data_IF_415725201079
#
_entry.id   IF_415725201079
#
_cell.length_a   1.000
_cell.length_b   1.000
_cell.length_c   1.000
_cell.angle_alpha   90.00
_cell.angle_beta   90.00
_cell.angle_gamma   90.00
#
_symmetry.space_group_name_H-M   'P 1'
#
loop_
_entity.id
_entity.type
_entity.pdbx_description
1 polymer ?
#
# COMPACT_ATOMS: atom_id res chain seq x y z
N UNK A 1 1.81 -36.27 4.25
CA UNK A 1 0.80 -36.06 3.51
C UNK A 1 0.40 -35.50 2.14
N UNK A 2 -0.27 -36.40 1.49
CA UNK A 2 -0.53 -35.46 0.53
C UNK A 2 -1.76 -34.45 0.64
N UNK A 3 -1.88 -33.39 0.16
CA UNK A 3 -2.84 -32.19 0.38
C UNK A 3 -2.96 -32.49 -0.73
N UNK A 4 -4.46 -32.95 -0.93
CA UNK A 4 -5.58 -32.93 -1.73
C UNK A 4 -5.81 -31.26 -1.91
N UNK A 5 -5.44 -30.90 -3.00
CA UNK A 5 -5.96 -29.90 -3.71
C UNK A 5 -7.35 -29.69 -4.04
N UNK A 6 -8.24 -28.78 -3.84
CA UNK A 6 -9.67 -28.59 -4.07
C UNK A 6 -9.63 -28.29 -5.81
N UNK A 7 -10.40 -28.81 -6.30
CA UNK A 7 -10.63 -28.36 -7.90
C UNK A 7 -11.20 -27.49 -8.35
N UNK A 8 -11.80 -27.17 -7.25
CA UNK A 8 -12.40 -25.25 -7.79
C UNK A 8 -11.99 -24.07 -7.25
N UNK A 9 -11.53 -23.84 -7.16
CA UNK A 9 -11.75 -22.40 -6.29
C UNK A 9 -12.59 -21.65 -6.02
N UNK A 10 -13.00 -20.99 -5.19
CA UNK A 10 -13.89 -20.16 -4.77
C UNK A 10 -13.45 -18.42 -4.82
N UNK A 11 -14.69 -17.63 -4.87
CA UNK A 11 -14.43 -16.52 -5.08
C UNK A 11 -13.69 -15.79 -3.71
N UNK A 12 -14.08 -16.46 -2.36
CA UNK A 12 -13.47 -16.17 -1.33
C UNK A 12 -12.12 -16.44 -1.37
N UNK A 13 -11.58 -17.79 -1.90
CA UNK A 13 -10.06 -17.74 -1.75
C UNK A 13 -9.48 -16.84 -2.79
N UNK A 14 -9.80 -16.60 -4.05
CA UNK A 14 -9.48 -15.49 -4.86
C UNK A 14 -9.24 -14.78 -4.30
N UNK A 15 -10.38 -13.91 -3.35
CA UNK A 15 -9.96 -12.65 -3.01
C UNK A 15 -9.41 -12.32 -1.47
N UNK A 16 -8.93 -14.04 -1.33
CA UNK A 16 -8.02 -13.77 -0.03
C UNK A 16 -6.58 -13.86 -0.55
N UNK A 17 -6.10 -14.62 -1.50
CA UNK A 17 -5.02 -14.64 -2.27
C UNK A 17 -4.66 -13.47 -2.76
N UNK A 18 -5.06 -12.41 -3.54
CA UNK A 18 -5.24 -11.24 -3.72
C UNK A 18 -5.07 -10.23 -2.79
N UNK A 19 -5.40 -10.53 -1.56
CA UNK A 19 -5.41 -9.76 0.07
C UNK A 19 -6.41 -8.97 -0.38
N UNK A 20 -7.58 -8.83 -0.84
CA UNK A 20 -8.44 -7.92 -1.52
C UNK A 20 -8.62 -6.53 -0.16
N UNK A 21 -8.61 -7.25 1.05
CA UNK A 21 -8.79 -6.05 2.12
C UNK A 21 -7.36 -4.77 1.96
N UNK A 22 -6.17 -5.37 1.58
CA UNK A 22 -4.85 -4.70 1.85
C UNK A 22 -5.04 -3.31 0.48
N UNK A 23 -6.07 -3.62 -0.61
CA UNK A 23 -6.40 -2.60 -2.00
C UNK A 23 -6.91 -0.89 -1.69
N UNK A 24 -7.46 -0.95 -0.44
CA UNK A 24 -7.50 0.48 0.53
C UNK A 24 -6.62 1.35 0.27
N UNK A 25 -5.26 0.48 0.28
CA UNK A 25 -4.29 1.41 0.54
C UNK A 25 -3.84 2.18 -1.35
N UNK A 26 -3.92 1.47 -2.19
CA UNK A 26 -3.25 1.53 -3.34
C UNK A 26 -4.69 2.51 -4.47
N UNK A 27 -5.61 2.22 -3.76
CA UNK A 27 -6.87 2.80 -4.05
C UNK A 27 -6.48 3.86 -3.27
N UNK A 28 -6.39 4.14 -2.06
CA UNK A 28 -6.47 5.75 -1.22
C UNK A 28 -5.91 6.81 -2.20
N UNK A 29 -4.19 5.53 -2.14
CA UNK A 29 -3.63 6.28 -3.12
C UNK A 29 -4.01 7.30 -4.80
N UNK A 30 -4.55 6.62 -4.75
CA UNK A 30 -5.38 6.69 -6.43
C UNK A 30 -6.42 7.89 -6.61
N UNK A 31 -7.12 7.67 -5.66
CA UNK A 31 -8.15 8.72 -5.01
C UNK A 31 -7.62 9.79 -5.30
N UNK A 32 -6.55 9.78 -4.30
CA UNK A 32 -5.86 10.77 -3.44
C UNK A 32 -5.55 11.57 -4.76
N UNK A 33 -4.36 11.19 -5.69
CA UNK A 33 -3.91 11.71 -6.75
C UNK A 33 -4.93 12.10 -7.63
N UNK A 34 -5.75 11.59 -7.69
CA UNK A 34 -7.07 12.24 -9.09
C UNK A 34 -7.74 13.32 -8.45
N UNK A 35 -8.30 13.43 -6.89
CA UNK A 35 -8.43 14.77 -6.19
C UNK A 35 -7.65 15.76 -6.38
N UNK A 36 -6.15 15.50 -6.12
CA UNK A 36 -5.20 16.37 -6.31
C UNK A 36 -5.62 17.42 -7.39
N UNK A 37 -5.24 16.27 -8.67
CA UNK A 37 -5.44 16.46 -9.89
C UNK A 37 -6.60 17.29 -10.51
N UNK A 38 -7.71 17.11 -9.81
CA UNK A 38 -9.22 18.06 -10.17
C UNK A 38 -8.57 19.46 -9.32
N UNK A 39 -7.78 19.11 -8.30
CA UNK A 39 -7.72 20.35 -7.70
C UNK A 39 -6.80 21.53 -8.48
N UNK A 40 -5.54 21.20 -8.97
CA UNK A 40 -4.58 21.58 -9.87
C UNK A 40 -5.03 22.06 -11.16
N UNK A 41 -6.16 21.30 -11.65
CA UNK A 41 -6.72 21.89 -13.00
C UNK A 41 -8.20 22.02 -13.40
N UNK A 42 -9.10 21.58 -12.49
CA UNK A 42 -10.40 21.96 -12.66
C UNK A 42 -11.09 20.38 -13.51
N UNK A 43 -10.37 19.96 -13.92
CA UNK A 43 -10.55 18.46 -14.85
C UNK A 43 -9.74 17.54 -14.72
N UNK A 44 -10.63 16.15 -15.25
CA UNK A 44 -10.26 14.89 -15.09
C UNK A 44 -10.24 14.58 -16.34
N UNK A 45 -9.44 13.21 -17.22
CA UNK A 45 -9.93 12.88 -18.07
C UNK A 45 -10.03 10.95 -17.88
N UNK A 46 -11.42 11.17 -17.97
CA UNK A 46 -11.65 9.59 -17.47
C UNK A 46 -12.02 8.64 -17.96
N UNK A 47 -11.50 8.93 -19.88
CA UNK A 47 -11.31 7.21 -19.80
C UNK A 47 -9.75 6.79 -19.30
N UNK A 48 -8.38 7.97 -19.46
CA UNK A 48 -7.59 7.78 -18.93
C UNK A 48 -7.63 7.29 -17.07
N UNK A 49 -8.76 8.29 -16.31
CA UNK A 49 -9.58 7.47 -14.95
C UNK A 49 -9.63 6.24 -14.54
N UNK A 50 -9.99 5.46 -15.72
CA UNK A 50 -10.85 3.99 -15.50
C UNK A 50 -9.65 3.24 -15.96
N UNK A 51 -9.45 3.42 -16.99
CA UNK A 51 -7.60 2.72 -17.50
C UNK A 51 -6.87 2.40 -15.96
N UNK A 52 -6.23 3.59 -15.89
CA UNK A 52 -5.77 3.76 -14.92
C UNK A 52 -5.89 2.75 -13.66
N UNK A 53 -7.23 3.24 -12.80
CA UNK A 53 -7.87 2.50 -11.83
C UNK A 53 -7.66 1.04 -12.02
N UNK A 54 -8.22 0.15 -13.05
CA UNK A 54 -8.15 -0.97 -13.68
C UNK A 54 -6.46 -1.49 -13.88
N UNK A 55 -5.86 -0.82 -14.13
CA UNK A 55 -4.52 -1.37 -14.15
C UNK A 55 -3.61 -1.24 -13.00
N UNK A 56 -4.03 -0.20 -12.01
CA UNK A 56 -3.34 -0.08 -10.50
C UNK A 56 -3.87 -1.29 -9.96
N UNK A 57 -5.32 -1.31 -10.25
CA UNK A 57 -6.09 -2.30 -9.10
C UNK A 57 -5.38 -4.20 -9.70
N UNK A 58 -4.69 -4.18 -10.81
CA UNK A 58 -3.86 -5.73 -11.10
C UNK A 58 -3.01 -5.75 -11.29
N UNK A 59 -2.13 -4.38 -11.11
CA UNK A 59 -0.55 -4.99 -10.31
C UNK A 59 -0.64 -4.93 -9.33
N UNK A 60 -1.81 -4.28 -8.06
CA UNK A 60 -1.61 -4.16 -6.70
C UNK A 60 -2.14 -5.95 -6.33
N UNK A 61 -3.31 -6.09 -6.76
CA UNK A 61 -3.98 -7.55 -6.74
C UNK A 61 -2.65 -8.95 -7.29
N UNK A 62 -1.89 -8.21 -8.19
CA UNK A 62 -1.06 -9.88 -8.89
C UNK A 62 0.32 -9.41 -8.11
N UNK A 63 0.61 -7.97 -7.49
CA UNK A 63 1.67 -8.17 -6.39
C UNK A 63 1.33 -9.05 -5.40
N UNK A 64 0.57 -8.73 -4.65
CA UNK A 64 -0.18 -9.53 -3.00
C UNK A 64 -0.45 -11.14 -3.39
N UNK A 65 -0.95 -11.71 -4.65
CA UNK A 65 -1.03 -13.28 -5.10
C UNK A 65 0.43 -13.53 -5.33
N UNK A 66 1.86 -12.93 -5.47
CA UNK A 66 3.16 -13.13 -5.94
C UNK A 66 3.69 -13.41 -4.17
N UNK A 67 3.33 -12.40 -3.09
CA UNK A 67 3.51 -12.52 -2.09
C UNK A 67 3.12 -13.45 -1.24
N UNK A 68 1.78 -13.72 -1.26
CA UNK A 68 0.87 -14.87 -0.60
C UNK A 68 1.81 -16.30 -1.52
N UNK A 69 2.19 -16.32 -2.71
CA UNK A 69 2.36 -17.91 -2.99
C UNK A 69 4.33 -17.61 -2.69
N UNK A 70 5.08 -16.28 -2.42
CA UNK A 70 6.60 -16.73 -2.65
C UNK A 70 7.03 -16.80 -1.16
N UNK A 71 5.93 -16.53 -0.14
CA UNK A 71 5.89 -16.15 1.56
C UNK A 71 5.35 -17.86 1.75
N UNK A 72 4.09 -18.84 0.93
CA UNK A 72 3.77 -20.23 1.68
C UNK A 72 5.30 -21.01 1.46
N UNK A 73 5.90 -20.85 -0.49
CA UNK A 73 6.56 -21.61 -0.69
C UNK A 73 8.00 -21.46 -0.09
N UNK A 74 8.20 -20.77 1.15
CA UNK A 74 9.38 -20.42 1.50
C UNK A 74 9.38 -20.58 2.83
N UNK A 75 8.49 -20.65 2.89
CA UNK A 75 7.96 -21.44 4.62
C UNK A 75 7.75 -19.92 5.62
N UNK A 76 7.66 -19.05 5.40
CA UNK A 76 7.26 -17.64 5.91
C UNK A 76 6.14 -17.56 6.56
N UNK A 77 5.13 -18.12 5.43
CA UNK A 77 3.90 -18.13 5.72
C UNK A 77 3.61 -19.99 6.02
N UNK A 78 3.15 -19.85 7.36
CA UNK A 78 2.99 -21.40 8.23
C UNK A 78 2.24 -21.49 9.47
N UNK A 79 1.74 -23.04 9.27
CA UNK A 79 0.91 -23.19 10.45
C UNK A 79 1.48 -22.71 11.76
N UNK A 80 2.74 -22.60 12.19
CA UNK A 80 3.18 -22.51 13.57
C UNK A 80 2.97 -21.23 13.64
N UNK A 81 3.59 -19.99 12.32
CA UNK A 81 3.73 -18.66 13.01
C UNK A 81 2.43 -17.70 12.23
N UNK A 82 1.89 -18.21 11.64
CA UNK A 82 0.82 -17.53 10.89
C UNK A 82 -0.78 -18.15 11.81
N UNK A 83 -1.39 -17.15 12.52
CA UNK A 83 -2.81 -17.09 12.16
C UNK A 83 -3.94 -16.58 11.57
N UNK A 84 -3.19 -15.79 10.81
CA UNK A 84 -4.24 -15.03 10.01
C UNK A 84 -5.47 -15.70 8.90
N UNK A 85 -6.34 -15.99 9.20
CA UNK A 85 -7.65 -17.05 8.38
C UNK A 85 -7.76 -16.74 6.96
N UNK A 86 -6.70 -15.31 6.78
CA UNK A 86 -6.83 -14.95 5.17
C UNK A 86 -5.42 -15.67 4.57
N UNK A 87 -5.05 -16.25 5.20
CA UNK A 87 -3.93 -17.38 4.46
C UNK A 87 -3.97 -18.29 3.76
N UNK A 88 -4.89 -18.56 2.70
CA UNK A 88 -5.62 -19.49 2.58
C UNK A 88 -4.64 -20.54 1.92
N UNK A 89 -3.56 -20.32 0.90
CA UNK A 89 -2.52 -21.34 1.12
C UNK A 89 -2.28 -22.10 2.05
N UNK A 90 -2.47 -21.53 3.58
CA UNK A 90 -1.88 -22.53 4.65
C UNK A 90 -2.81 -23.14 5.27
N UNK A 91 -3.68 -22.07 5.24
CA UNK A 91 -5.22 -22.82 6.29
C UNK A 91 -6.54 -23.35 5.29
N UNK A 92 -6.41 -22.99 3.80
CA UNK A 92 -7.83 -23.38 3.22
C UNK A 92 -7.44 -24.60 2.47
N UNK A 93 -6.37 -24.86 2.21
CA UNK A 93 -5.79 -25.80 1.09
C UNK A 93 -5.76 -25.92 -0.55
N UNK A 94 -5.75 -24.01 -0.46
CA UNK A 94 -5.41 -24.18 -2.03
C UNK A 94 -4.29 -24.17 -2.23
N UNK A 95 -4.08 -24.55 -3.99
CA UNK A 95 -3.52 -24.88 -4.60
C UNK A 95 -1.97 -23.95 -4.62
N UNK A 96 -0.74 -24.05 -4.61
CA UNK A 96 0.37 -22.62 -4.82
C UNK A 96 0.37 -22.33 -6.10
N UNK A 97 0.42 -23.03 -7.13
CA UNK A 97 0.41 -22.94 -8.11
C UNK A 97 -0.56 -22.01 -8.98
N UNK A 98 -2.00 -22.17 -8.21
CA UNK A 98 -3.31 -21.30 -8.54
C UNK A 98 -2.54 -19.23 -8.13
N UNK A 99 -2.06 -19.61 -6.79
CA UNK A 99 -1.89 -17.73 -6.67
C UNK A 99 -0.62 -17.57 -8.38
N UNK A 100 0.29 -18.47 -8.11
CA UNK A 100 1.43 -17.78 -8.85
C UNK A 100 0.17 -17.49 -10.49
N UNK A 101 -0.31 -18.75 -10.52
CA UNK A 101 -0.75 -18.82 -12.43
C UNK A 101 -2.10 -16.88 -12.15
N UNK A 102 -2.92 -16.79 -10.70
CA UNK A 102 -3.90 -15.48 -10.99
C UNK A 102 -2.80 -14.48 -11.00
N UNK A 103 -1.41 -14.18 -10.32
CA UNK A 103 -0.52 -13.23 -9.85
C UNK A 103 0.05 -12.62 -11.28
N UNK A 104 0.21 -13.89 -12.31
CA UNK A 104 0.69 -13.82 -13.70
C UNK A 104 -0.05 -13.16 -14.57
N UNK A 105 -1.53 -13.47 -14.53
CA UNK A 105 -2.53 -13.29 -15.47
C UNK A 105 -2.90 -11.44 -15.11
N UNK A 106 -2.90 -11.53 -14.17
CA UNK A 106 -2.88 -10.15 -13.51
C UNK A 106 -2.28 -8.98 -13.70
N UNK A 107 -0.92 -9.41 -14.15
CA UNK A 107 0.28 -8.68 -14.22
C UNK A 107 0.34 -8.53 -16.34
N UNK A 108 -0.29 -9.33 -16.47
CA UNK A 108 -0.84 -9.72 -17.76
C UNK A 108 -1.87 -8.51 -18.73
N UNK A 109 -3.27 -8.81 -17.62
CA UNK A 109 -3.95 -7.71 -17.69
C UNK A 109 -3.35 -6.16 -17.72
N UNK A 110 -3.05 -5.91 -16.50
CA UNK A 110 -1.77 -4.78 -16.33
C UNK A 110 -0.95 -4.05 -17.24
N UNK A 111 -0.15 -5.26 -17.46
CA UNK A 111 0.82 -4.98 -18.95
C UNK A 111 0.10 -4.36 -20.30
N UNK A 112 -1.18 -5.35 -20.45
CA UNK A 112 -2.13 -4.62 -21.85
C UNK A 112 -2.59 -3.72 -21.48
N UNK A 113 -3.35 -3.01 -19.94
CA UNK A 113 -3.64 -1.80 -19.66
C UNK A 113 -2.88 -0.76 -19.65
N UNK A 114 -1.78 -1.31 -19.45
CA UNK A 114 -0.29 0.05 -19.37
C UNK A 114 -0.24 0.36 -21.08
N UNK A 115 -0.24 -0.36 -21.90
CA UNK A 115 0.12 -0.67 -22.87
C UNK A 115 -0.79 0.47 -23.72
N UNK A 116 -1.94 0.49 -23.62
CA UNK A 116 -3.19 0.96 -24.19
C UNK A 116 -3.13 2.35 -23.36
N UNK A 117 -2.82 2.67 -22.44
CA UNK A 117 -2.70 3.65 -21.74
C UNK A 117 -1.30 4.84 -21.63
N UNK A 118 -0.30 4.31 -22.66
CA UNK A 118 0.61 4.80 -22.76
C UNK A 118 0.37 5.88 -24.34
N UNK A 119 -0.05 4.59 -24.90
CA UNK A 119 -0.84 4.68 -26.06
C UNK A 119 -1.76 6.16 -26.63
N UNK A 120 -2.40 6.44 -25.21
CA UNK A 120 -3.05 7.40 -25.46
C UNK A 120 -2.27 9.37 -24.54
N UNK A 121 -1.01 8.79 -23.88
CA UNK A 121 -1.07 9.35 -22.76
C UNK A 121 0.62 9.73 -23.25
N UNK A 122 1.60 8.83 -22.87
CA UNK A 122 3.09 8.72 -23.19
C UNK A 122 3.53 7.63 -22.83
N UNK A 123 4.57 6.93 -23.94
CA UNK A 123 5.61 5.96 -24.21
C UNK A 123 6.59 5.95 -22.91
N UNK A 124 7.18 6.68 -21.95
CA UNK A 124 7.94 6.81 -21.20
C UNK A 124 6.98 6.05 -19.81
N UNK A 125 5.73 6.04 -20.05
CA UNK A 125 5.12 4.77 -18.94
C UNK A 125 5.28 3.73 -18.93
N UNK A 126 5.48 2.91 -20.25
CA UNK A 126 5.91 1.48 -20.61
C UNK A 126 7.49 1.20 -19.11
N UNK A 127 8.57 2.07 -19.23
CA UNK A 127 9.64 1.86 -18.85
C UNK A 127 9.06 2.26 -17.14
N UNK A 128 8.51 2.89 -16.81
CA UNK A 128 8.07 3.37 -15.32
C UNK A 128 7.40 2.13 -15.19
N UNK A 129 5.90 1.60 -15.36
CA UNK A 129 5.40 0.41 -15.56
C UNK A 129 6.34 -0.54 -15.17
N UNK A 130 6.66 -0.93 -16.12
CA UNK A 130 7.76 -2.04 -16.16
C UNK A 130 8.39 -2.17 -14.70
N UNK A 131 9.53 -0.97 -14.21
CA UNK A 131 10.17 -0.59 -13.14
C UNK A 131 8.48 -1.25 -11.84
N UNK A 132 7.78 -0.70 -11.87
CA UNK A 132 6.75 -0.61 -10.85
C UNK A 132 6.42 -2.27 -10.74
N UNK A 133 6.06 -2.95 -11.72
CA UNK A 133 6.01 -4.56 -11.89
C UNK A 133 6.98 -5.78 -11.48
N UNK A 134 8.23 -5.15 -12.07
CA UNK A 134 9.63 -5.58 -11.44
C UNK A 134 9.68 -5.47 -10.38
N UNK A 135 9.84 -4.39 -9.11
CA UNK A 135 9.76 -4.16 -8.00
C UNK A 135 8.28 -4.97 -7.19
N UNK A 136 7.36 -5.01 -7.79
CA UNK A 136 6.15 -5.67 -6.95
C UNK A 136 6.98 -7.25 -6.85
N UNK A 137 7.19 -7.53 -8.48
CA UNK A 137 7.55 -8.77 -7.80
C UNK A 137 9.08 -9.12 -7.36
N UNK A 138 9.95 -8.37 -7.53
CA UNK A 138 11.08 -8.96 -6.80
C UNK A 138 11.13 -8.34 -4.92
N UNK A 139 9.91 -7.48 -4.46
CA UNK A 139 9.62 -7.21 -3.62
C UNK A 139 9.50 -8.03 -2.53
N UNK A 140 8.67 -9.48 -3.72
CA UNK A 140 8.94 -11.11 -2.21
C UNK A 140 9.07 -11.75 -3.35
N UNK A 141 9.04 -11.90 -4.70
CA UNK A 141 10.20 -12.96 -5.45
C UNK A 141 11.69 -12.85 -5.98
N UNK A 142 12.10 -13.84 -6.27
CA UNK A 142 13.60 -13.82 -6.30
C UNK A 142 14.22 -14.01 -5.49
N UNK A 143 15.70 -14.39 -5.56
CA UNK A 143 16.43 -14.60 -4.55
C UNK A 143 17.03 -13.61 -3.00
N UNK A 144 16.58 -12.40 -3.56
CA UNK A 144 16.89 -11.22 -2.28
C UNK A 144 15.78 -10.54 -2.38
N UNK A 145 14.23 -11.02 -2.03
CA UNK A 145 13.48 -10.22 -1.54
C UNK A 145 13.72 -8.93 -0.53
N UNK A 146 12.91 -7.89 -1.19
CA UNK A 146 13.01 -6.75 -0.68
C UNK A 146 12.63 -6.80 0.70
N UNK A 147 11.45 -7.56 0.82
CA UNK A 147 10.38 -7.83 2.10
C UNK A 147 11.61 -8.41 3.29
N UNK A 148 12.14 -9.18 3.05
CA UNK A 148 13.37 -9.38 4.05
C UNK A 148 14.11 -8.61 4.49
N UNK A 149 14.17 -7.84 3.82
CA UNK A 149 15.49 -6.74 4.26
C UNK A 149 14.81 -5.70 4.79
N UNK A 150 15.75 -4.63 5.69
CA UNK A 150 15.27 -3.65 6.33
C UNK A 150 14.67 -2.00 5.22
N UNK A 151 14.55 -2.41 4.22
CA UNK A 151 14.03 -1.53 3.15
C UNK A 151 12.29 -1.73 2.43
N UNK A 152 11.79 -2.79 3.59
CA UNK A 152 10.29 -2.90 3.19
C UNK A 152 9.68 -2.08 3.66
N UNK A 153 9.34 -1.01 4.31
CA UNK A 153 8.53 -0.10 4.10
C UNK A 153 8.64 1.39 3.81
N UNK A 154 9.89 1.06 3.57
CA UNK A 154 10.41 2.30 2.53
C UNK A 154 9.78 2.73 1.05
N UNK A 155 9.96 1.26 0.53
CA UNK A 155 9.81 0.36 -1.32
C UNK A 155 8.21 0.43 -1.18
N UNK A 156 7.71 -0.34 -0.04
CA UNK A 156 6.26 -0.09 0.21
C UNK A 156 5.68 0.49 0.36
N UNK A 157 5.97 2.12 0.75
CA UNK A 157 5.32 3.27 0.68
C UNK A 157 5.87 4.16 0.11
N UNK A 158 6.96 4.18 -0.49
CA UNK A 158 7.51 4.92 -1.70
C UNK A 158 6.52 4.34 -3.16
N UNK A 159 6.58 3.47 -3.61
CA UNK A 159 6.03 2.79 -4.57
C UNK A 159 4.15 3.01 -4.45
N UNK A 160 3.93 2.39 -3.32
CA UNK A 160 2.29 2.94 -3.01
C UNK A 160 1.76 4.01 -2.90
N UNK A 161 2.70 4.90 -2.18
CA UNK A 161 2.09 6.33 -1.38
C UNK A 161 3.16 7.21 -2.78
N UNK A 162 4.10 7.03 -3.09
CA UNK A 162 4.79 8.45 -3.97
C UNK A 162 4.52 8.19 -5.78
N UNK A 163 4.96 6.86 -6.04
CA UNK A 163 5.07 6.67 -7.13
C UNK A 163 3.89 6.49 -7.97
N UNK A 164 2.65 5.14 -7.38
CA UNK A 164 2.11 5.65 -7.60
C UNK A 164 1.00 7.00 -7.98
N UNK A 165 1.19 8.21 -6.57
CA UNK A 165 0.46 9.11 -7.01
C UNK A 165 0.63 10.17 -7.95
N UNK A 166 2.11 10.39 -8.31
CA UNK A 166 2.74 10.73 -9.41
C UNK A 166 2.20 9.94 -10.53
N UNK A 167 2.46 8.69 -10.83
CA UNK A 167 2.41 8.20 -12.09
C UNK A 167 0.44 8.68 -12.42
N UNK A 168 0.16 8.61 -11.33
CA UNK A 168 -1.72 9.50 -11.97
C UNK A 168 -1.63 10.73 -12.14
N UNK A 169 -0.85 11.45 -11.86
CA UNK A 169 -1.06 12.84 -12.24
C UNK A 169 -0.22 12.70 -13.29
N UNK A 170 1.05 12.44 -13.93
CA UNK A 170 1.86 12.21 -14.97
C UNK A 170 0.75 11.83 -16.50
N UNK A 171 -0.44 10.66 -16.08
CA UNK A 171 -0.45 9.89 -17.08
C UNK A 171 -2.80 11.19 -17.19
N UNK A 172 -2.87 11.59 -16.46
CA UNK A 172 -3.72 13.08 -16.41
C UNK A 172 -3.16 14.20 -16.66
N UNK A 173 -1.79 14.26 -17.31
CA UNK A 173 -1.43 15.12 -18.55
C UNK A 173 -0.79 16.42 -17.84
N UNK A 174 -0.08 16.01 -16.10
CA UNK A 174 0.96 17.11 -15.46
C UNK A 174 1.95 16.74 -15.79
N UNK A 175 2.92 17.82 -15.80
CA UNK A 175 4.06 18.30 -15.28
C UNK A 175 4.68 17.91 -14.20
N UNK A 176 5.22 17.30 -13.42
CA UNK A 176 5.96 16.90 -12.64
C UNK A 176 6.78 17.70 -11.61
N UNK A 177 5.92 18.22 -10.56
CA UNK A 177 7.13 19.21 -9.94
C UNK A 177 7.89 18.90 -8.49
N UNK A 178 8.08 19.53 -7.96
CA UNK A 178 8.82 19.16 -6.48
C UNK A 178 7.61 19.50 -5.64
N UNK A 179 6.82 20.40 -5.28
CA UNK A 179 5.52 20.41 -4.91
C UNK A 179 4.80 19.36 -4.91
N UNK A 180 4.66 18.66 -6.13
CA UNK A 180 3.91 17.15 -6.28
C UNK A 180 4.44 16.14 -5.88
N UNK A 181 5.50 16.33 -5.74
CA UNK A 181 6.70 15.01 -5.06
C UNK A 181 6.61 15.07 -3.09
N UNK A 182 6.68 16.78 -3.06
CA UNK A 182 6.88 16.89 -1.55
C UNK A 182 5.08 16.44 -0.75
N UNK A 183 3.89 16.56 -1.72
CA UNK A 183 2.69 16.44 -1.36
C UNK A 183 2.55 14.92 -1.10
N UNK A 184 3.45 13.80 -1.84
CA UNK A 184 3.56 12.74 -1.25
C UNK A 184 3.63 12.12 -0.01
N UNK A 185 4.69 12.76 0.54
CA UNK A 185 5.82 12.70 1.53
C UNK A 185 4.68 11.86 3.00
N UNK A 186 3.68 12.64 3.26
CA UNK A 186 2.73 12.14 4.38
C UNK A 186 2.37 10.68 3.76
N UNK A 187 1.64 10.54 2.53
CA UNK A 187 1.43 9.51 1.93
C UNK A 187 2.52 8.16 2.37
N UNK A 188 3.45 8.57 1.59
CA UNK A 188 4.19 7.47 1.62
C UNK A 188 4.69 7.41 3.04
N UNK A 189 5.09 8.01 3.99
CA UNK A 189 5.26 7.45 5.59
C UNK A 189 3.77 6.91 6.19
N UNK A 190 2.90 7.17 6.25
CA UNK A 190 1.37 6.44 6.23
C UNK A 190 1.40 5.34 5.94
N UNK A 191 1.95 5.07 4.42
CA UNK A 191 1.95 3.43 4.05
C UNK A 191 2.69 2.60 4.49
N UNK A 192 4.04 3.37 4.67
CA UNK A 192 4.74 2.57 5.69
C UNK A 192 4.96 2.23 6.90
N UNK A 193 4.03 3.19 7.81
CA UNK A 193 3.59 2.73 9.10
C UNK A 193 2.97 1.66 9.39
N UNK A 194 2.20 1.64 8.08
CA UNK A 194 1.05 -0.08 8.15
C UNK A 194 1.84 -1.07 8.17
N UNK A 195 3.13 -1.03 7.26
CA UNK A 195 4.30 -1.58 6.62
C UNK A 195 4.62 -2.11 8.70
N UNK A 196 5.39 -0.96 9.20
CA UNK A 196 5.79 -1.28 10.42
C UNK A 196 5.06 -1.95 11.51
N UNK A 197 3.36 -1.61 11.54
CA UNK A 197 2.68 -2.42 12.27
C UNK A 197 3.29 -3.56 12.22
N UNK A 198 2.80 -4.41 10.59
CA UNK A 198 2.32 -5.24 10.22
C UNK A 198 3.92 -6.14 10.60
N UNK A 199 5.06 -5.93 10.22
CA UNK A 199 6.42 -6.29 10.86
C UNK A 199 6.89 -6.46 12.46
N UNK A 200 6.27 -5.57 13.15
CA UNK A 200 6.48 -5.26 14.78
C UNK A 200 5.32 -6.62 15.20
N UNK A 201 4.46 -6.69 14.55
CA UNK A 201 3.44 -7.98 14.67
C UNK A 201 4.12 -9.47 14.51
N UNK A 202 4.59 -9.20 13.67
CA UNK A 202 5.30 -10.62 12.87
C UNK A 202 6.71 -10.75 13.53
N UNK A 203 7.21 -9.76 14.23
CA UNK A 203 8.90 -9.69 14.67
C UNK A 203 9.62 -11.37 14.79
N UNK A 204 8.81 -12.06 15.86
CA UNK A 204 9.09 -13.52 16.41
C UNK A 204 9.41 -14.16 15.32
N UNK A 205 8.15 -14.78 14.09
CA UNK A 205 8.03 -15.72 13.17
C UNK A 205 9.24 -14.78 11.89
N UNK A 206 8.63 -13.54 11.84
CA UNK A 206 10.11 -12.97 10.49
C UNK A 206 11.57 -13.21 10.91
N UNK A 207 11.92 -13.29 12.20
CA UNK A 207 12.93 -13.51 13.06
C UNK A 207 13.68 -14.92 12.90
N UNK A 208 12.77 -15.48 13.17
CA UNK A 208 12.56 -17.04 13.14
C UNK A 208 12.44 -17.57 11.64
N UNK A 209 12.38 -17.01 10.66
CA UNK A 209 12.80 -17.51 9.38
C UNK A 209 13.53 -16.35 8.72
N UNK A 210 15.05 -16.07 9.65
CA UNK A 210 16.08 -15.13 9.26
C UNK A 210 15.61 -13.87 8.35
N UNK A 211 14.57 -13.16 8.26
CA UNK A 211 14.03 -11.72 7.93
C UNK A 211 14.92 -10.97 8.58
N UNK A 212 15.44 -9.69 8.00
CA UNK A 212 16.05 -9.06 8.61
C UNK A 212 15.38 -7.46 8.10
N UNK A 213 13.86 -6.98 8.71
CA UNK A 213 13.24 -6.03 8.93
C UNK A 213 13.85 -4.86 9.42
N UNK A 214 13.21 -3.71 9.35
CA UNK A 214 13.73 -2.73 9.91
C UNK A 214 13.26 -3.02 11.59
N UNK A 215 11.69 -4.10 11.93
CA UNK A 215 11.19 -4.11 12.73
C UNK A 215 12.52 -4.45 13.86
N UNK A 216 13.12 -5.94 12.90
CA UNK A 216 14.02 -7.16 13.39
C UNK A 216 14.99 -6.01 14.07
N UNK A 217 16.20 -4.82 12.84
CA UNK A 217 17.28 -4.56 13.28
C UNK A 217 16.93 -3.68 14.21
N UNK A 218 15.76 -2.84 14.67
CA UNK A 218 15.68 -1.75 15.99
C UNK A 218 15.71 -2.62 17.17
N UNK A 219 15.45 -3.54 17.27
CA UNK A 219 15.05 -4.82 18.55
C UNK A 219 14.01 -5.22 18.77
N UNK A 220 13.58 -5.62 19.49
CA UNK A 220 12.23 -6.21 20.38
C UNK A 220 11.60 -5.08 20.96
N UNK A 221 11.94 -3.79 21.26
CA UNK A 221 11.05 -2.75 22.46
C UNK A 221 10.87 -1.27 21.26
N UNK A 222 11.96 -1.46 20.44
CA UNK A 222 11.66 0.06 19.49
C UNK A 222 10.82 0.19 18.59
N UNK A 223 10.24 -0.81 17.54
CA UNK A 223 9.48 -1.08 16.89
C UNK A 223 7.88 -0.17 17.07
N UNK A 224 7.55 -0.03 18.24
CA UNK A 224 6.35 0.78 18.67
C UNK A 224 6.90 2.17 18.66
N UNK A 225 8.03 2.72 18.88
CA UNK A 225 8.46 3.95 18.54
C UNK A 225 8.64 4.28 17.47
N UNK A 226 9.00 3.66 16.58
CA UNK A 226 9.26 3.82 15.29
C UNK A 226 7.65 4.21 14.29
N UNK A 227 6.60 3.12 15.19
CA UNK A 227 5.60 3.81 14.37
C UNK A 227 5.12 5.19 14.99
N UNK A 228 4.91 5.20 15.76
CA UNK A 228 5.02 6.83 17.08
C UNK A 228 5.76 7.72 16.26
N UNK A 229 6.88 8.22 15.33
CA UNK A 229 7.81 8.63 14.77
C UNK A 229 7.25 8.68 13.24
N UNK A 230 6.75 7.88 12.43
CA UNK A 230 6.39 8.08 11.47
C UNK A 230 5.03 8.37 11.61
N UNK A 231 4.07 8.38 12.66
CA UNK A 231 2.91 9.09 12.95
C UNK A 231 3.13 10.37 13.04
N UNK A 232 4.19 11.15 13.35
CA UNK A 232 4.73 12.43 14.27
C UNK A 232 4.81 13.14 12.51
N UNK A 233 6.07 11.81 11.96
CA UNK A 233 5.94 12.93 10.81
C UNK A 233 5.07 13.38 9.39
N UNK A 234 3.87 12.09 9.53
CA UNK A 234 2.70 12.30 8.50
C UNK A 234 2.05 13.70 9.28
N UNK A 235 1.79 13.48 10.61
CA UNK A 235 0.52 14.85 10.60
C UNK A 235 1.67 16.00 10.71
N UNK A 236 3.06 16.19 11.11
CA UNK A 236 4.33 17.43 10.98
C UNK A 236 4.00 17.96 9.77
N UNK A 237 4.31 16.91 8.99
CA UNK A 237 4.18 16.89 7.11
C UNK A 237 3.46 17.67 6.78
N UNK A 238 2.14 17.53 7.49
CA UNK A 238 0.89 18.33 6.56
C UNK A 238 0.61 19.56 7.20
N UNK A 239 1.11 19.70 8.45
CA UNK A 239 1.53 21.02 9.00
C UNK A 239 2.63 21.84 8.40
N UNK A 240 3.77 21.29 7.72
CA UNK A 240 4.64 21.64 7.28
C UNK A 240 4.06 21.97 5.67
N UNK A 241 3.55 21.18 4.70
CA UNK A 241 3.31 21.70 3.32
C UNK A 241 2.16 23.03 3.74
N UNK A 242 1.23 22.69 4.79
CA UNK A 242 0.16 23.87 4.73
C UNK A 242 0.83 24.97 5.34
N UNK A 243 1.99 25.69 5.76
CA UNK A 243 2.20 26.60 6.22
C UNK A 243 3.51 27.18 5.09
N UNK A 244 3.78 26.05 3.84
CA UNK A 244 5.08 26.42 3.28
C UNK A 244 4.03 26.52 2.02
N UNK A 245 2.70 26.64 1.83
CA UNK A 245 1.28 26.88 0.76
C UNK A 245 1.24 25.90 -0.32
N UNK A 246 2.26 24.84 -0.03
CA UNK A 246 1.77 23.56 -0.89
C UNK A 246 0.74 22.81 -0.87
N UNK A 247 0.04 23.16 0.65
CA UNK A 247 -1.37 22.19 0.54
C UNK A 247 -2.09 23.68 0.96
N UNK A 248 -3.31 23.68 0.27
CA UNK A 248 -4.74 24.96 0.52
C UNK A 248 -4.43 24.67 1.87
N UNK A 249 -4.92 25.44 2.80
CA UNK A 249 -5.48 25.81 4.14
C UNK A 249 -6.55 24.85 4.42
N UNK A 250 -7.47 24.95 3.59
CA UNK A 250 -8.80 24.30 4.01
C UNK A 250 -8.17 23.18 4.00
N UNK A 251 -7.73 22.30 2.85
CA UNK A 251 -7.18 20.75 2.84
C UNK A 251 -5.96 21.04 4.19
N UNK A 252 -5.27 21.56 4.55
CA UNK A 252 -4.10 20.99 5.55
C UNK A 252 -4.90 20.91 6.71
N UNK A 253 -6.05 21.75 6.66
CA UNK A 253 -6.81 21.78 8.26
C UNK A 253 -7.71 20.59 8.25
N UNK A 254 -8.46 20.48 7.20
CA UNK A 254 -9.64 18.83 7.14
C UNK A 254 -8.43 18.05 7.43
N UNK A 255 -7.38 17.46 6.36
CA UNK A 255 -6.59 16.60 6.62
C UNK A 255 -5.99 15.58 8.90
N UNK A 256 -5.53 16.97 8.81
CA UNK A 256 -5.46 16.99 10.36
C UNK A 256 -6.12 17.02 11.13
N UNK A 257 -7.24 16.72 10.81
CA UNK A 257 -8.45 16.18 12.00
C UNK A 257 -8.00 14.83 11.93
N UNK A 258 -7.56 13.98 10.81
CA UNK A 258 -7.22 12.40 11.32
C UNK A 258 -6.23 12.43 12.29
N UNK A 259 -5.75 13.55 12.63
CA UNK A 259 -4.60 13.04 14.03
C UNK A 259 -5.39 12.38 14.93
N UNK A 260 -6.47 13.17 15.30
CA UNK A 260 -7.55 12.81 16.41
C UNK A 260 -7.45 10.56 16.26
N UNK A 261 -7.98 10.79 15.16
CA UNK A 261 -8.48 8.98 14.89
C UNK A 261 -7.05 8.04 15.28
N UNK A 262 -5.63 8.40 14.23
CA UNK A 262 -4.53 8.26 14.56
C UNK A 262 -3.92 8.07 16.28
N UNK A 263 -3.88 9.07 16.91
CA UNK A 263 -3.96 9.18 18.41
C UNK A 263 -4.36 7.75 19.21
N UNK A 264 -5.49 8.21 19.25
CA UNK A 264 -6.68 6.78 19.25
C UNK A 264 -6.13 5.40 19.18
N UNK A 265 -5.54 5.38 17.64
CA UNK A 265 -5.52 4.52 17.05
C UNK A 265 -4.31 3.31 18.08
N UNK A 266 -3.26 4.13 18.04
CA UNK A 266 -1.97 4.40 18.71
C UNK A 266 -2.12 3.60 19.94
N UNK A 267 -2.69 4.82 20.88
CA UNK A 267 -2.82 4.42 22.13
C UNK A 267 -3.50 3.08 22.26
N UNK A 268 -4.49 2.47 21.57
CA UNK A 268 -5.51 0.98 21.24
C UNK A 268 -4.21 0.18 20.88
N UNK A 269 -3.57 0.05 20.09
CA UNK A 269 -2.07 -0.94 19.58
C UNK A 269 -1.36 -1.01 20.65
N UNK A 270 -0.98 0.30 21.57
CA UNK A 270 0.29 0.22 22.36
C UNK A 270 -0.63 -0.31 23.83
N UNK A 271 -1.46 -0.27 23.77
CA UNK A 271 -2.69 -0.99 25.07
C UNK A 271 -3.05 -2.99 24.98
N UNK A 272 -2.78 -3.00 23.42
CA UNK A 272 -3.08 -4.18 22.82
C UNK A 272 -2.00 -5.24 22.69
N UNK A 273 -0.43 -4.58 22.87
CA UNK A 273 0.71 -5.17 22.45
C UNK A 273 0.61 -5.65 20.84
N UNK A 274 2.24 -5.90 20.43
CA UNK A 274 2.38 -5.95 19.02
C UNK A 274 2.63 -7.81 19.38
N UNK A 275 1.84 -8.90 18.63
CA UNK A 275 2.51 -10.12 18.43
C UNK A 275 1.45 -10.49 17.38
N UNK A 276 1.48 -11.99 16.79
CA UNK A 276 1.01 -12.77 15.96
C UNK A 276 -0.88 -12.46 16.39
N UNK A 277 -0.96 -12.87 17.42
CA UNK A 277 -2.50 -12.47 18.04
C UNK A 277 -3.27 -11.05 17.91
N UNK A 278 -2.46 -10.19 18.05
CA UNK A 278 -2.96 -8.67 18.23
C UNK A 278 -2.80 -8.10 16.68
N UNK A 279 -1.82 -9.06 15.70
CA UNK A 279 -1.53 -8.65 14.30
C UNK A 279 -3.44 -8.17 13.53
N UNK A 280 -4.36 -8.92 13.29
CA UNK A 280 -5.28 -8.54 13.01
C UNK A 280 -6.09 -7.21 13.38
N UNK A 281 -6.31 -7.27 14.75
CA UNK A 281 -7.04 -5.77 15.57
C UNK A 281 -5.36 -4.53 15.29
N UNK A 282 -4.57 -4.62 15.77
CA UNK A 282 -3.77 -3.79 14.63
C UNK A 282 -3.71 -2.89 13.40
N UNK A 283 -3.77 -4.00 12.83
CA UNK A 283 -3.68 -3.71 11.10
C UNK A 283 -5.41 -2.91 10.73
N UNK A 284 -6.46 -3.56 11.64
CA UNK A 284 -7.35 -2.91 11.57
C UNK A 284 -7.64 -1.40 12.25
N UNK A 285 -6.39 -0.70 13.23
CA UNK A 285 -6.72 0.17 13.84
C UNK A 285 -5.85 1.17 13.08
N UNK A 286 -4.75 0.86 12.36
CA UNK A 286 -3.69 1.29 11.61
C UNK A 286 -4.23 1.91 10.18
N UNK A 287 -5.25 1.00 9.65
CA UNK A 287 -5.84 1.12 8.40
C UNK A 287 -6.93 1.96 8.48
N UNK A 288 -7.85 1.69 9.81
CA UNK A 288 -8.98 2.93 10.25
C UNK A 288 -8.22 4.36 10.22
N UNK A 289 -7.08 4.63 10.88
CA UNK A 289 -6.30 5.83 10.88
C UNK A 289 -6.39 6.43 9.27
N UNK A 290 -5.24 4.87 8.33
CA UNK A 290 -5.26 5.75 6.93
C UNK A 290 -6.41 5.99 6.35
N UNK A 291 -7.67 5.52 6.49
CA UNK A 291 -8.97 5.76 5.56
C UNK A 291 -9.65 6.82 6.21
N UNK A 292 -8.83 7.19 7.68
CA UNK A 292 -9.69 8.46 7.85
C UNK A 292 -8.84 10.10 7.20
N UNK A 293 -7.42 9.16 7.54
CA UNK A 293 -6.47 10.18 6.40
C UNK A 293 -6.76 10.35 4.98
N UNK A 294 -7.51 9.43 4.34
CA UNK A 294 -7.37 9.72 2.77
C UNK A 294 -8.80 10.46 3.07
N UNK A 295 -10.17 9.96 3.65
CA UNK A 295 -11.37 10.54 3.57
C UNK A 295 -11.68 12.56 3.93
N UNK A 296 -10.29 12.36 4.65
CA UNK A 296 -10.25 13.82 5.40
C UNK A 296 -9.25 14.60 3.98
N UNK A 297 -8.57 14.20 3.04
CA UNK A 297 -7.71 14.66 2.34
C UNK A 297 -8.87 14.89 0.98
N UNK A 298 -9.35 13.94 0.78
CA UNK A 298 -9.83 14.06 -0.52
C UNK A 298 -11.41 15.44 -0.65
N UNK A 299 -12.32 15.63 0.65
CA UNK A 299 -13.17 16.55 0.54
C UNK A 299 -12.30 17.78 0.53
N UNK A 300 -10.99 17.98 1.30
CA UNK A 300 -10.00 18.98 1.80
C UNK A 300 -9.62 19.55 0.57
N UNK A 301 -9.03 18.90 -0.36
CA UNK A 301 -8.75 19.27 -2.06
C UNK A 301 -9.60 19.72 -2.30
N UNK A 302 -10.88 18.98 -2.49
CA UNK A 302 -12.35 19.31 -3.32
C UNK A 302 -12.94 20.37 -3.22
N UNK A 303 -13.12 21.09 -2.05
CA UNK A 303 -13.22 21.92 -1.44
C UNK A 303 -12.55 23.33 -1.83
N UNK A 304 -11.31 23.21 -1.49
CA UNK A 304 -9.99 24.13 -2.01
C UNK A 304 -10.16 24.42 -3.70
N UNK A 305 -10.70 23.05 -4.67
CA UNK A 305 -10.82 23.59 -5.75
C UNK A 305 -12.28 24.17 -5.81
N UNK A 306 -13.07 23.81 -5.15
CA UNK A 306 -14.33 25.11 -5.84
C UNK A 306 -13.98 26.37 -5.15
N UNK A 307 -13.50 26.34 -4.17
CA UNK A 307 -12.88 27.40 -3.81
C UNK A 307 -11.80 28.69 -4.57
N UNK A 308 -11.38 27.73 -5.48
CA UNK A 308 -10.61 28.63 -6.29
C UNK A 308 -10.99 29.16 -7.73
N UNK A 309 -12.09 28.33 -8.61
CA UNK A 309 -12.30 28.41 -9.48
C UNK A 309 -13.62 29.31 -9.13
#
# INVERSE_FOLDING_TARGET
MRINYDCRMTSTQFFRIVEMRTKIISMGTFFMASVYGYYLSGTVHWPIFFIMLFATLAVDMGTTGFNTYFDFRRGTDSIEYTKESGKVLVHDGVAPNSALLISASLFLIAAVLGLYLASMTSWYLIPVGGICMFVGFVYTGGPFPISRTPFGELFAGGFLGTVLFLIVLFVQGFELSLANFLTTIPLWIHIAMILSVNNTCDLVGDKANGRKTLAILLGPDKPPYLILVEGIIVYGGIVLLTLSGIYPLSAGIINFLALSVWIDSYRKMMKAGFDASTKGPNIALVSKAFLVFVFTFIPGFALSAVLAW
#
